data_IF_284818088100
#
_entry.id   IF_284818088100
#
_cell.length_a   1.000
_cell.length_b   1.000
_cell.length_c   1.000
_cell.angle_alpha   90.00
_cell.angle_beta   90.00
_cell.angle_gamma   90.00
#
_symmetry.space_group_name_H-M   'P 1'
#
loop_
_entity.id
_entity.type
_entity.pdbx_description
1 polymer ?
#
# COMPACT_ATOMS: atom_id res chain seq x y z
N UNK A 1 -16.93 -6.83 6.39
CA UNK A 1 -15.85 -7.41 7.10
C UNK A 1 -16.38 -7.36 8.82
N UNK A 2 -16.49 -8.19 8.95
CA UNK A 2 -17.53 -8.46 9.98
C UNK A 2 -16.59 -7.56 11.52
N UNK A 3 -16.92 -7.15 12.02
CA UNK A 3 -16.36 -6.57 13.67
C UNK A 3 -17.03 -7.06 15.21
N UNK A 4 -16.83 -7.44 16.12
CA UNK A 4 -17.17 -7.97 17.19
C UNK A 4 -16.68 -7.00 18.12
N UNK A 5 -17.89 -6.74 19.00
CA UNK A 5 -17.33 -5.74 20.46
C UNK A 5 -17.61 -6.79 21.47
N UNK A 6 -16.18 -6.53 22.21
CA UNK A 6 -16.09 -7.14 23.60
C UNK A 6 -15.15 -6.63 24.36
N UNK A 7 -16.41 -6.35 25.22
CA UNK A 7 -15.29 -5.40 26.55
C UNK A 7 -15.34 -4.27 26.19
N UNK A 8 -16.66 -3.89 25.61
CA UNK A 8 -16.30 -2.36 24.76
C UNK A 8 -15.38 -2.09 23.87
N UNK A 9 -14.86 -2.98 23.59
CA UNK A 9 -13.63 -2.95 22.48
C UNK A 9 -13.79 -3.21 21.45
N UNK A 10 -13.52 -2.44 20.38
CA UNK A 10 -13.84 -3.34 18.99
C UNK A 10 -13.10 -3.91 17.94
N UNK A 11 -13.35 -5.03 17.53
CA UNK A 11 -12.49 -6.46 16.90
C UNK A 11 -12.98 -6.50 15.59
N UNK A 12 -11.99 -6.91 14.66
CA UNK A 12 -12.10 -7.20 13.60
C UNK A 12 -11.76 -8.86 13.53
N UNK A 13 -12.48 -9.80 12.50
CA UNK A 13 -12.41 -11.07 12.85
C UNK A 13 -11.87 -11.09 11.14
N UNK A 14 -11.09 -12.00 11.02
CA UNK A 14 -10.21 -12.36 9.86
C UNK A 14 -10.18 -14.09 9.70
N UNK A 15 -10.36 -13.94 8.50
CA UNK A 15 -10.16 -16.30 8.52
C UNK A 15 -8.35 -16.20 8.79
N UNK A 16 -8.16 -17.19 9.51
CA UNK A 16 -6.77 -17.30 9.64
C UNK A 16 -5.46 -17.22 8.64
N UNK A 17 -6.04 -17.62 7.40
CA UNK A 17 -5.51 -18.02 6.05
C UNK A 17 -5.26 -16.41 5.81
N UNK A 18 -6.10 -15.12 6.01
CA UNK A 18 -6.30 -13.81 5.73
C UNK A 18 -5.26 -13.06 6.53
N UNK A 19 -5.72 -13.40 7.48
CA UNK A 19 -4.68 -12.64 8.74
C UNK A 19 -3.21 -13.17 8.78
N UNK A 20 -2.79 -14.66 8.19
CA UNK A 20 -1.36 -14.87 7.73
C UNK A 20 -0.67 -14.12 6.71
N UNK A 21 -1.70 -14.01 6.16
CA UNK A 21 -1.05 -13.12 4.95
C UNK A 21 -0.96 -11.46 4.86
N UNK A 22 -1.89 -11.19 5.86
CA UNK A 22 -1.74 -9.89 6.30
C UNK A 22 -0.38 -9.55 7.23
N UNK A 23 -0.12 -10.31 8.11
CA UNK A 23 0.85 -10.47 8.81
C UNK A 23 2.40 -10.64 8.21
N UNK A 24 2.22 -11.51 7.20
CA UNK A 24 3.51 -11.82 5.98
C UNK A 24 3.90 -9.88 5.42
N UNK A 25 2.54 -9.79 5.11
CA UNK A 25 3.01 -8.57 4.30
C UNK A 25 3.24 -7.44 4.87
N UNK A 26 2.76 -7.19 6.60
CA UNK A 26 3.59 -6.33 7.21
C UNK A 26 4.91 -6.60 7.76
N UNK A 27 5.28 -7.76 8.23
CA UNK A 27 6.46 -8.09 8.41
C UNK A 27 7.71 -7.92 6.93
N UNK A 28 7.09 -7.37 5.97
CA UNK A 28 7.87 -6.93 4.90
C UNK A 28 8.76 -5.49 5.71
N UNK A 29 10.02 -5.63 5.09
CA UNK A 29 10.76 -4.23 5.32
C UNK A 29 10.65 -3.41 4.47
N UNK A 30 10.40 -4.20 3.23
CA UNK A 30 10.43 -3.02 1.87
C UNK A 30 8.82 -2.42 1.76
N UNK A 31 8.85 -0.73 1.59
CA UNK A 31 8.02 0.22 1.49
C UNK A 31 7.30 -0.27 0.08
N UNK A 32 5.84 -0.68 0.08
CA UNK A 32 4.74 -1.28 -1.06
C UNK A 32 4.99 -0.24 -2.00
N UNK A 33 6.26 -0.66 -3.00
CA UNK A 33 6.62 0.45 -4.16
C UNK A 33 4.74 0.76 -5.42
N UNK A 34 4.69 1.78 -4.99
CA UNK A 34 3.30 2.21 -5.91
C UNK A 34 3.53 1.96 -7.62
N UNK A 35 2.78 0.20 -7.89
CA UNK A 35 2.90 0.24 -9.30
C UNK A 35 2.14 0.75 -10.08
N UNK A 36 2.62 1.79 -10.40
CA UNK A 36 1.79 2.52 -11.71
C UNK A 36 1.66 1.90 -13.04
N UNK A 37 0.58 1.98 -13.47
CA UNK A 37 -0.23 1.67 -14.80
C UNK A 37 0.89 2.58 -15.89
N UNK A 38 1.47 1.58 -17.25
CA UNK A 38 1.98 2.45 -17.95
C UNK A 38 1.72 3.78 -18.32
N UNK A 39 0.45 4.06 -18.24
CA UNK A 39 0.05 5.55 -19.00
C UNK A 39 0.59 6.04 -18.04
N UNK A 40 0.24 5.63 -16.31
CA UNK A 40 0.71 6.95 -14.87
C UNK A 40 2.18 6.88 -15.09
N UNK A 41 2.48 5.67 -15.69
CA UNK A 41 3.93 5.77 -15.18
C UNK A 41 5.17 6.70 -16.17
N UNK A 42 4.48 6.61 -17.80
CA UNK A 42 5.18 7.54 -18.53
C UNK A 42 4.88 9.11 -17.98
N UNK A 43 3.66 9.28 -17.39
CA UNK A 43 3.31 10.86 -17.10
C UNK A 43 4.17 11.15 -16.13
N UNK A 44 4.78 10.35 -15.28
CA UNK A 44 5.51 10.46 -13.82
C UNK A 44 6.60 10.44 -14.61
N UNK A 45 7.39 9.71 -15.43
CA UNK A 45 8.47 9.94 -15.76
C UNK A 45 9.03 11.35 -16.72
N UNK A 46 8.10 11.68 -17.05
CA UNK A 46 8.27 12.90 -18.54
C UNK A 46 8.04 14.46 -17.12
N UNK A 47 7.14 13.96 -16.10
CA UNK A 47 6.83 15.19 -15.37
C UNK A 47 8.55 15.78 -14.48
N UNK A 48 9.08 14.53 -14.17
CA UNK A 48 10.42 14.66 -13.15
C UNK A 48 11.65 15.43 -14.34
N UNK A 49 11.64 14.45 -15.60
CA UNK A 49 12.78 15.14 -16.29
C UNK A 49 12.14 16.65 -17.01
N UNK A 50 11.11 16.96 -16.57
CA UNK A 50 10.70 18.09 -16.77
C UNK A 50 11.01 19.47 -15.40
N UNK A 51 10.91 18.96 -14.27
CA UNK A 51 11.68 18.85 -13.12
C UNK A 51 13.46 19.19 -13.20
N UNK A 52 13.62 18.90 -13.49
CA UNK A 52 14.82 18.41 -13.54
C UNK A 52 15.73 19.08 -14.94
N UNK A 53 15.29 19.39 -15.73
CA UNK A 53 15.49 20.63 -16.37
C UNK A 53 15.18 21.73 -16.23
N UNK A 54 14.67 21.80 -15.72
CA UNK A 54 14.12 23.36 -15.08
C UNK A 54 14.77 23.59 -13.87
N UNK A 55 15.76 23.10 -13.07
CA UNK A 55 16.62 23.20 -12.09
C UNK A 55 17.63 23.49 -12.56
N UNK A 56 18.46 22.87 -13.68
CA UNK A 56 19.77 23.35 -14.22
C UNK A 56 19.46 24.79 -15.43
#
# INVERSE_FOLDING_TARGET
>A
MDTLIINNKKYVVLEARSFEKLQAKAAQKTSPIKKLSLKSGKKYAYKLIDKWSKEK
#
